data_IF_004817033336
#
_entry.id   IF_004817033336
#
_cell.length_a   1.000
_cell.length_b   1.000
_cell.length_c   1.000
_cell.angle_alpha   90.00
_cell.angle_beta   90.00
_cell.angle_gamma   90.00
#
_symmetry.space_group_name_H-M   'P 1'
#
loop_
_entity.id
_entity.type
_entity.pdbx_description
1 polymer ?
#
# COMPACT_ATOMS: atom_id res chain seq x y z
N UNK A 1 13.33 -0.67 -32.09
CA UNK A 1 13.24 0.01 -31.07
C UNK A 1 11.99 -0.79 -29.84
N UNK A 2 12.77 -1.26 -28.85
CA UNK A 2 11.40 -1.58 -28.01
C UNK A 2 10.08 -1.93 -27.79
N UNK A 3 9.76 -3.21 -28.07
CA UNK A 3 8.29 -3.47 -27.53
C UNK A 3 8.15 -4.85 -26.94
N UNK A 4 9.25 -5.15 -25.99
CA UNK A 4 9.00 -6.71 -25.15
C UNK A 4 9.01 -5.72 -23.45
N UNK A 5 8.19 -5.65 -23.07
CA UNK A 5 7.57 -5.05 -21.49
C UNK A 5 6.49 -5.46 -21.53
N UNK A 6 6.03 -6.82 -21.36
CA UNK A 6 4.76 -7.03 -21.19
C UNK A 6 5.07 -7.36 -19.34
N UNK A 7 3.56 -7.74 -18.76
CA UNK A 7 3.44 -7.81 -17.15
C UNK A 7 4.48 -8.40 -16.51
N UNK A 8 5.54 -9.53 -17.69
CA UNK A 8 6.57 -10.39 -16.83
C UNK A 8 7.13 -9.70 -16.39
N UNK A 9 7.82 -8.39 -16.58
CA UNK A 9 8.69 -7.49 -16.08
C UNK A 9 8.59 -7.03 -14.98
N UNK A 10 6.92 -6.66 -14.29
CA UNK A 10 6.87 -6.03 -13.21
C UNK A 10 6.78 -7.36 -12.03
N UNK A 11 6.49 -8.43 -12.28
CA UNK A 11 6.41 -9.65 -11.48
C UNK A 11 8.04 -9.93 -10.98
N UNK A 12 8.77 -9.81 -12.40
CA UNK A 12 10.41 -10.65 -11.77
C UNK A 12 11.48 -9.73 -11.16
N UNK A 13 10.94 -7.85 -11.44
CA UNK A 13 11.57 -6.76 -11.10
C UNK A 13 10.96 -6.06 -9.09
N UNK A 14 9.86 -6.80 -8.84
CA UNK A 14 8.97 -6.30 -8.12
C UNK A 14 8.79 -4.94 -7.58
N UNK A 15 8.80 -4.01 -9.00
CA UNK A 15 8.46 -3.04 -9.19
C UNK A 15 6.94 -2.49 -8.57
N UNK A 16 5.85 -3.29 -8.78
CA UNK A 16 4.47 -3.35 -8.60
C UNK A 16 4.83 -3.34 -6.86
N UNK A 17 5.88 -4.03 -5.82
CA UNK A 17 5.45 -4.02 -4.78
C UNK A 17 6.29 -2.19 -3.91
N UNK A 18 6.96 -1.86 -4.70
CA UNK A 18 7.33 -0.51 -4.61
C UNK A 18 6.66 0.72 -4.79
N UNK A 19 5.94 0.72 -5.77
CA UNK A 19 4.77 1.43 -6.27
C UNK A 19 3.76 1.71 -5.45
N UNK A 20 3.71 0.43 -4.58
CA UNK A 20 2.43 0.13 -3.29
C UNK A 20 2.85 0.75 -2.08
N UNK A 21 4.09 0.71 -1.89
CA UNK A 21 5.12 0.86 -0.66
C UNK A 21 4.69 2.76 -0.94
N UNK A 22 5.43 3.31 -1.53
CA UNK A 22 5.30 4.59 -2.20
C UNK A 22 4.12 5.02 -2.12
N UNK A 23 2.98 4.93 -2.57
CA UNK A 23 1.22 5.14 -2.47
C UNK A 23 1.17 5.10 -1.23
N UNK A 24 1.21 3.76 -0.39
CA UNK A 24 0.87 4.16 1.17
C UNK A 24 1.29 4.91 1.82
N UNK A 25 2.84 5.20 2.08
CA UNK A 25 3.50 6.35 1.97
C UNK A 25 3.00 7.91 2.10
N UNK A 26 2.44 7.88 0.64
CA UNK A 26 2.26 9.13 0.34
C UNK A 26 0.16 9.66 1.37
N UNK A 27 -0.32 8.26 0.80
CA UNK A 27 -1.39 8.01 2.10
C UNK A 27 -1.54 8.30 3.46
N UNK A 28 -0.30 7.54 3.54
CA UNK A 28 0.17 7.87 5.39
C UNK A 28 0.04 9.30 5.51
N UNK A 29 0.71 10.37 5.02
CA UNK A 29 1.49 11.63 4.99
C UNK A 29 0.06 12.49 4.78
N UNK A 30 -0.80 12.09 3.73
CA UNK A 30 -2.02 13.10 3.56
C UNK A 30 -2.85 12.86 4.95
N UNK A 31 -3.18 12.01 5.19
CA UNK A 31 -3.91 11.68 5.94
C UNK A 31 -3.61 11.57 7.70
N UNK A 32 -2.50 10.91 8.25
CA UNK A 32 -2.43 10.94 9.24
C UNK A 32 -1.47 12.24 9.51
N UNK A 33 -0.58 12.68 8.49
CA UNK A 33 0.14 13.65 9.26
C UNK A 33 1.54 13.90 8.34
N UNK A 34 2.56 14.37 8.56
CA UNK A 34 3.68 15.06 8.09
C UNK A 34 4.96 14.60 8.64
N UNK A 35 4.31 15.16 10.21
CA UNK A 35 5.20 14.94 10.94
C UNK A 35 4.55 13.90 12.72
N UNK A 36 5.51 13.74 13.27
CA UNK A 36 5.47 12.94 14.36
C UNK A 36 5.70 13.47 15.64
N UNK A 37 4.78 13.19 16.75
CA UNK A 37 4.43 14.04 17.90
C UNK A 37 5.45 13.65 18.79
N UNK A 38 5.44 12.17 18.97
CA UNK A 38 6.21 11.90 20.23
C UNK A 38 7.67 12.44 20.47
N UNK A 39 8.08 12.75 21.95
CA UNK A 39 9.46 13.45 21.96
C UNK A 39 10.30 12.39 22.12
N UNK A 40 10.11 11.15 22.27
CA UNK A 40 11.22 9.61 22.38
C UNK A 40 10.90 9.03 21.02
N UNK A 41 11.97 8.49 20.92
CA UNK A 41 12.10 7.41 19.59
C UNK A 41 10.80 6.56 19.40
N UNK A 42 11.01 5.73 20.84
CA UNK A 42 10.11 4.67 21.28
C UNK A 42 8.65 5.24 20.75
N UNK A 43 7.85 6.31 21.15
CA UNK A 43 7.32 7.00 21.36
C UNK A 43 6.97 7.44 19.63
N UNK A 44 7.68 7.61 19.46
CA UNK A 44 7.74 7.89 17.70
C UNK A 44 7.49 6.46 16.88
N UNK A 45 8.29 5.32 17.09
CA UNK A 45 7.61 4.30 16.62
C UNK A 45 6.40 3.70 16.74
N UNK A 46 6.10 4.43 18.03
CA UNK A 46 4.39 3.67 18.58
C UNK A 46 3.75 4.64 17.66
N UNK A 47 3.99 5.61 17.19
CA UNK A 47 3.17 6.52 16.93
C UNK A 47 2.85 6.26 15.52
N UNK A 48 4.07 5.70 14.90
CA UNK A 48 3.89 5.02 13.74
C UNK A 48 2.95 4.06 13.56
N UNK A 49 3.50 2.63 14.32
CA UNK A 49 2.69 1.62 14.14
C UNK A 49 1.43 1.74 14.27
N UNK A 50 0.84 2.53 15.03
CA UNK A 50 -0.66 2.59 15.60
C UNK A 50 -1.29 3.51 14.17
N UNK A 51 -0.43 4.41 13.29
CA UNK A 51 -0.75 5.27 11.96
C UNK A 51 -1.11 4.30 11.37
N UNK A 52 0.24 3.53 10.72
CA UNK A 52 -0.36 1.87 9.78
C UNK A 52 -1.38 1.00 9.93
N UNK A 53 -1.26 0.64 11.01
CA UNK A 53 -2.47 -0.27 11.50
C UNK A 53 -4.00 0.91 11.25
N UNK A 54 -4.30 1.93 11.64
CA UNK A 54 -5.39 2.54 11.13
C UNK A 54 -5.65 3.44 9.65
N UNK A 55 -4.10 3.19 8.81
CA UNK A 55 -4.47 3.37 7.43
C UNK A 55 -5.06 1.53 6.71
N UNK A 56 -3.90 0.65 7.37
CA UNK A 56 -4.59 -0.32 6.94
C UNK A 56 -6.12 -0.85 6.84
N UNK A 57 -6.58 -0.59 8.06
CA UNK A 57 -7.75 -0.49 8.44
C UNK A 57 -8.70 0.25 7.25
N UNK A 58 -8.67 1.64 7.26
CA UNK A 58 -9.25 2.41 6.65
C UNK A 58 -9.32 1.62 4.99
N UNK A 59 -8.01 1.09 4.35
CA UNK A 59 -7.78 0.05 2.96
C UNK A 59 -8.19 -1.16 3.11
N UNK A 60 -8.54 -1.59 4.30
CA UNK A 60 -9.21 -2.79 4.03
C UNK A 60 -11.05 -2.72 3.65
N UNK A 61 -11.26 -1.36 4.62
CA UNK A 61 -12.98 -1.20 4.71
C UNK A 61 -13.21 -0.60 3.40
N UNK A 62 -12.37 -0.06 2.69
CA UNK A 62 -12.52 0.93 1.25
C UNK A 62 -12.27 -0.07 0.42
N UNK A 63 -11.66 -1.59 0.33
CA UNK A 63 -11.78 -2.22 -0.47
C UNK A 63 -13.14 -2.91 -0.96
N UNK A 64 -13.97 -2.62 -2.31
CA UNK A 64 -15.11 -3.07 -2.53
C UNK A 64 -14.86 -4.54 -2.87
N UNK A 65 -15.65 -5.01 -2.21
CA UNK A 65 -15.97 -6.85 -2.64
C UNK A 65 -15.95 -6.97 -3.80
N UNK A 66 -14.93 -7.42 -4.54
CA UNK A 66 -14.95 -8.00 -6.13
C UNK A 66 -15.59 -9.22 -6.51
N UNK A 67 -16.39 -9.11 -7.08
CA UNK A 67 -16.94 -10.41 -7.13
C UNK A 67 -16.11 -11.29 -8.26
N UNK A 68 -15.15 -11.69 -8.07
CA UNK A 68 -14.82 -12.67 -9.36
C UNK A 68 -15.90 -13.47 -9.48
N UNK A 69 -16.19 -13.23 -11.18
CA UNK A 69 -17.09 -13.93 -11.90
C UNK A 69 -16.65 -15.24 -11.93
N UNK A 70 -16.47 -16.20 -11.47
CA UNK A 70 -15.62 -17.67 -12.25
C UNK A 70 -16.27 -17.96 -13.47
N UNK A 71 -15.68 -17.23 -14.50
CA UNK A 71 -16.34 -17.93 -15.55
C UNK A 71 -16.68 -19.21 -16.00
N UNK A 72 -17.45 -19.57 -16.28
CA UNK A 72 -17.73 -21.17 -16.25
C UNK A 72 -16.22 -22.02 -16.93
N UNK A 73 -16.11 -23.23 -16.16
CA UNK A 73 -15.13 -23.86 -16.46
C UNK A 73 -15.75 -25.07 -17.45
N UNK A 74 -15.43 -24.84 -18.70
CA UNK A 74 -15.40 -25.28 -20.09
C UNK A 74 -14.19 -26.20 -20.87
#
# INVERSE_FOLDING_TARGET
>A
MHHLDGPWLQVSTGYGKRSQVETAIGRYKSIIGRRLRGRSFHAQETEVAIGCAALNCMLACAHPKSICRNGPTA
#
